data_IF_449196528069
#
_entry.id   IF_449196528069
#
_cell.length_a   1.000
_cell.length_b   1.000
_cell.length_c   1.000
_cell.angle_alpha   90.00
_cell.angle_beta   90.00
_cell.angle_gamma   90.00
#
_symmetry.space_group_name_H-M   'P 1'
#
loop_
_entity.id
_entity.type
_entity.pdbx_description
1 polymer ?
#
# COMPACT_ATOMS: atom_id res chain seq x y z
N UNK A 1 -15.51 21.80 13.85
CA UNK A 1 -15.46 21.45 12.64
C UNK A 1 -15.45 19.64 12.34
N UNK A 2 -16.60 19.70 11.70
CA UNK A 2 -17.10 18.58 11.44
C UNK A 2 -15.42 17.61 10.90
N UNK A 3 -15.46 16.30 11.54
CA UNK A 3 -14.68 15.38 11.24
C UNK A 3 -14.17 15.29 9.72
N UNK A 4 -13.36 15.23 8.48
CA UNK A 4 -13.46 14.74 7.47
C UNK A 4 -13.31 13.33 7.68
N UNK A 5 -14.18 12.98 7.03
CA UNK A 5 -14.54 11.28 6.95
C UNK A 5 -13.19 10.49 6.00
N UNK A 6 -13.15 9.47 6.62
CA UNK A 6 -11.68 8.97 6.65
C UNK A 6 -12.46 8.02 4.73
N UNK A 7 -11.63 8.35 4.01
CA UNK A 7 -11.22 7.65 2.49
C UNK A 7 -11.10 6.58 2.41
N UNK A 8 -11.87 5.24 2.18
CA UNK A 8 -11.54 3.94 1.96
C UNK A 8 -10.98 3.64 0.75
N UNK A 9 -9.66 3.58 0.11
CA UNK A 9 -8.60 3.04 -0.51
C UNK A 9 -9.37 1.81 -1.16
N UNK A 10 -9.71 1.30 -0.60
CA UNK A 10 -10.45 0.09 -1.64
C UNK A 10 -12.51 0.41 -2.03
N UNK A 11 -12.88 0.73 -0.91
CA UNK A 11 -14.20 1.37 -1.22
C UNK A 11 -14.21 2.08 -2.37
N UNK A 12 -13.80 3.30 -1.71
CA UNK A 12 -14.17 4.97 -2.28
C UNK A 12 -13.63 5.04 -3.76
N UNK A 13 -12.40 3.91 -4.16
CA UNK A 13 -11.46 4.52 -4.98
C UNK A 13 -12.01 4.36 -6.64
N UNK A 14 -13.01 3.67 -7.38
CA UNK A 14 -13.83 3.58 -8.09
C UNK A 14 -14.84 4.61 -8.04
N UNK A 15 -15.34 4.94 -7.48
CA UNK A 15 -16.21 6.41 -7.61
C UNK A 15 -15.50 7.95 -7.64
N UNK A 16 -13.97 7.48 -6.86
CA UNK A 16 -13.76 8.58 -6.72
C UNK A 16 -12.91 8.58 -8.08
N UNK A 17 -11.79 7.74 -8.92
CA UNK A 17 -11.41 8.07 -10.25
C UNK A 17 -12.11 8.54 -11.27
N UNK A 18 -13.38 8.05 -10.64
CA UNK A 18 -14.59 8.31 -12.05
C UNK A 18 -15.10 9.66 -11.78
N UNK A 19 -15.01 10.25 -11.21
CA UNK A 19 -15.83 11.96 -10.26
C UNK A 19 -14.89 12.81 -10.76
N UNK A 20 -13.40 12.25 -10.40
CA UNK A 20 -12.43 14.03 -10.50
C UNK A 20 -11.08 13.39 -10.74
N UNK A 21 -10.61 12.04 -11.79
CA UNK A 21 -9.30 11.76 -12.25
C UNK A 21 -9.26 11.26 -13.35
N UNK A 22 -9.93 10.69 -13.76
CA UNK A 22 -10.18 10.23 -15.45
C UNK A 22 -10.73 10.76 -16.43
N UNK A 23 -9.85 11.21 -17.59
CA UNK A 23 -10.23 11.90 -18.29
C UNK A 23 -11.63 11.77 -19.36
N UNK A 24 -12.26 12.61 -20.18
CA UNK A 24 -13.37 12.18 -20.36
C UNK A 24 -12.91 10.86 -22.02
N UNK A 25 -13.87 9.87 -22.16
CA UNK A 25 -13.81 8.24 -22.59
C UNK A 25 -12.44 7.73 -21.88
N UNK A 26 -11.78 8.02 -20.89
CA UNK A 26 -10.97 7.02 -20.28
C UNK A 26 -11.81 5.99 -19.38
N UNK A 27 -11.39 4.83 -19.11
CA UNK A 27 -12.06 3.74 -18.42
C UNK A 27 -10.73 3.38 -17.87
N UNK A 28 -11.39 2.73 -16.70
CA UNK A 28 -10.62 1.95 -15.62
C UNK A 28 -10.38 0.18 -15.83
N UNK A 29 -9.77 -0.18 -16.09
CA UNK A 29 -8.99 -1.08 -16.79
C UNK A 29 -9.38 -2.10 -15.01
N UNK A 30 -8.23 -1.55 -14.11
CA UNK A 30 -7.93 -2.48 -13.02
C UNK A 30 -7.26 -1.30 -12.42
N UNK A 31 -7.85 -1.55 -10.66
CA UNK A 31 -6.35 -0.85 -9.62
C UNK A 31 -6.58 -1.44 -8.65
N UNK A 32 -5.38 -1.05 -7.98
CA UNK A 32 -4.71 -1.69 -6.68
C UNK A 32 -4.43 -0.93 -5.59
N UNK A 33 -5.64 -0.99 -4.72
CA UNK A 33 -5.05 0.20 -3.29
C UNK A 33 -3.97 -0.49 -2.39
N UNK A 34 -2.97 0.71 -2.03
CA UNK A 34 -1.70 0.49 -1.46
C UNK A 34 -1.73 1.07 -0.12
N UNK A 35 -1.11 0.46 1.14
CA UNK A 35 -1.08 0.95 2.21
C UNK A 35 0.43 1.01 2.72
N UNK A 36 0.94 0.31 2.13
CA UNK A 36 2.91 0.06 2.01
C UNK A 36 3.39 0.41 0.62
N UNK A 37 4.62 0.80 0.69
CA UNK A 37 5.45 0.81 -0.41
C UNK A 37 5.66 -0.28 -1.27
N UNK A 38 5.40 -0.11 -2.25
CA UNK A 38 5.67 -1.01 -3.60
C UNK A 38 7.05 -1.98 -2.86
N UNK A 39 6.97 -3.18 -3.68
CA UNK A 39 8.39 -3.69 -3.21
C UNK A 39 9.27 -3.39 -4.96
N UNK A 40 10.56 -2.78 -4.19
CA UNK A 40 11.21 -3.08 -5.80
C UNK A 40 12.40 -3.91 -5.84
N UNK A 41 12.44 -4.49 -7.32
CA UNK A 41 13.54 -5.40 -7.36
C UNK A 41 14.21 -5.16 -8.55
N UNK A 42 15.59 -5.01 -8.28
CA UNK A 42 16.60 -3.89 -8.97
C UNK A 42 16.14 -2.54 -9.30
N UNK A 43 15.69 -1.64 -8.67
CA UNK A 43 15.48 -0.54 -8.12
C UNK A 43 15.73 -0.09 -7.14
N UNK A 44 16.05 1.09 -6.75
CA UNK A 44 16.35 1.58 -5.67
C UNK A 44 15.12 1.96 -4.62
N UNK A 45 14.81 1.37 -3.67
CA UNK A 45 13.53 1.79 -2.47
C UNK A 45 13.18 3.15 -2.70
N UNK A 46 12.00 3.60 -2.68
CA UNK A 46 11.10 4.96 -1.90
C UNK A 46 12.27 5.40 -1.42
N UNK A 47 12.96 6.64 -1.59
CA UNK A 47 13.84 7.49 -0.31
C UNK A 47 12.93 7.84 0.86
N UNK A 48 13.41 8.35 1.77
CA UNK A 48 12.56 8.98 2.85
C UNK A 48 12.66 10.24 2.76
N UNK A 49 11.43 11.02 2.99
CA UNK A 49 11.78 12.49 3.25
C UNK A 49 12.40 12.39 4.57
N UNK A 50 13.04 13.88 5.14
CA UNK A 50 13.29 14.29 6.60
C UNK A 50 12.11 14.44 7.79
N UNK A 51 11.33 14.34 6.94
CA UNK A 51 9.55 15.22 7.76
C UNK A 51 8.95 13.71 7.71
N UNK A 52 9.30 12.20 7.53
CA UNK A 52 9.07 11.11 7.33
C UNK A 52 10.27 10.61 8.69
N UNK A 53 11.09 10.79 8.65
CA UNK A 53 12.31 10.07 9.16
C UNK A 53 11.75 10.88 10.96
N UNK A 54 11.75 12.15 10.97
CA UNK A 54 11.20 12.91 11.88
C UNK A 54 10.03 12.34 12.42
N UNK A 55 9.18 12.24 12.11
CA UNK A 55 7.98 11.81 12.81
C UNK A 55 7.77 10.40 13.25
N UNK A 56 8.91 9.08 12.57
CA UNK A 56 8.99 8.14 13.16
C UNK A 56 9.98 7.83 14.03
N UNK A 57 10.76 9.07 14.07
CA UNK A 57 12.18 8.67 15.47
C UNK A 57 10.66 9.57 16.81
N UNK A 58 10.24 10.68 16.85
CA UNK A 58 9.00 11.32 17.41
C UNK A 58 8.33 9.95 17.74
N UNK A 59 7.80 9.29 17.39
CA UNK A 59 6.75 7.89 17.17
C UNK A 59 7.93 6.81 18.27
N UNK A 60 8.89 6.69 17.94
CA UNK A 60 9.50 5.60 18.81
C UNK A 60 9.39 6.44 19.67
N UNK A 61 10.12 8.04 20.33
CA UNK A 61 10.25 8.06 21.49
C UNK A 61 9.10 8.36 22.31
N UNK A 62 8.25 8.43 21.45
CA UNK A 62 6.87 8.90 22.37
C UNK A 62 6.29 7.24 22.94
N UNK A 63 6.27 6.11 21.92
CA UNK A 63 6.30 4.56 22.56
C UNK A 63 6.90 4.41 23.46
N UNK A 64 8.03 5.06 23.34
CA UNK A 64 9.53 4.30 24.75
C UNK A 64 8.80 4.64 25.46
N UNK A 65 8.71 6.25 25.78
CA UNK A 65 8.12 6.84 26.86
C UNK A 65 6.96 6.18 27.40
N UNK A 66 5.81 6.43 26.45
CA UNK A 66 4.45 5.23 27.34
C UNK A 66 4.74 4.30 27.79
N UNK A 67 5.78 3.06 27.27
CA UNK A 67 6.34 2.12 27.56
C UNK A 67 6.67 2.28 28.78
N UNK A 68 7.75 3.04 29.42
CA UNK A 68 8.22 3.57 30.55
C UNK A 68 7.37 3.80 31.54
N UNK A 69 6.37 4.84 31.37
CA UNK A 69 5.06 5.56 31.88
C UNK A 69 4.59 4.09 32.34
N UNK A 70 3.88 3.13 31.27
CA UNK A 70 3.02 2.03 31.02
C UNK A 70 4.06 0.93 32.07
N UNK A 71 4.87 0.82 32.24
CA UNK A 71 5.56 -0.05 32.98
C UNK A 71 5.64 -0.03 34.38
N UNK A 72 5.90 1.56 34.63
CA UNK A 72 6.04 1.60 36.14
C UNK A 72 4.13 1.65 36.64
N UNK A 73 3.26 2.28 35.96
CA UNK A 73 2.01 2.10 36.25
C UNK A 73 1.23 0.33 36.33
N UNK A 74 2.04 -0.30 35.37
CA UNK A 74 1.94 -1.45 35.67
C UNK A 74 2.88 -2.48 36.76
N UNK A 75 3.88 -1.88 37.20
CA UNK A 75 4.63 -2.17 38.60
C UNK A 75 3.57 -1.63 39.48
N UNK A 76 3.04 -0.43 39.75
CA UNK A 76 1.88 0.37 40.58
C UNK A 76 0.77 -1.19 40.73
N UNK A 77 0.30 -1.28 39.65
CA UNK A 77 -0.93 -2.14 39.36
C UNK A 77 -0.62 -3.47 39.86
N UNK A 78 0.80 -3.88 39.55
CA UNK A 78 0.99 -5.54 39.82
C UNK A 78 0.68 -5.81 41.32
N UNK A 79 1.81 -4.47 42.16
CA UNK A 79 1.77 -4.51 43.28
C UNK A 79 -0.33 -4.33 44.09
N UNK A 80 -0.70 -3.99 43.36
CA UNK A 80 -2.08 -3.93 44.02
C UNK A 80 -2.66 -5.28 44.07
N UNK A 81 -2.71 -5.79 42.70
CA UNK A 81 -3.07 -6.95 42.14
C UNK A 81 -2.55 -8.44 42.12
N UNK A 82 -1.71 -8.23 43.56
CA UNK A 82 -1.50 -9.84 43.99
C UNK A 82 -1.99 -10.36 44.67
N UNK A 83 -3.22 -10.90 43.88
CA UNK A 83 -4.65 -12.11 43.82
C UNK A 83 -5.11 -12.16 42.86
N UNK A 84 -4.90 -12.93 42.16
CA UNK A 84 -5.42 -13.86 40.71
C UNK A 84 -5.53 -13.10 39.66
N UNK A 85 -5.16 -14.05 38.53
CA UNK A 85 -6.06 -14.03 37.43
C UNK A 85 -4.86 -15.06 36.47
N UNK A 86 -4.97 -16.25 36.03
CA UNK A 86 -4.22 -16.70 34.81
C UNK A 86 -5.40 -17.28 33.99
N UNK A 87 -5.79 -16.97 32.82
CA UNK A 87 -6.15 -17.59 32.02
C UNK A 87 -6.02 -17.39 30.23
N UNK A 88 -5.83 -18.40 29.62
CA UNK A 88 -5.18 -18.31 28.25
C UNK A 88 -5.93 -17.91 26.85
N UNK A 89 -4.94 -17.66 26.25
CA UNK A 89 -5.76 -17.26 24.97
C UNK A 89 -5.34 -18.41 23.80
N UNK A 90 -6.13 -19.28 23.35
CA UNK A 90 -5.92 -20.07 22.22
C UNK A 90 -6.58 -19.76 20.80
N UNK A 91 -5.82 -19.99 19.95
CA UNK A 91 -6.84 -20.40 18.94
C UNK A 91 -6.83 -19.19 17.35
N UNK A 92 -6.51 -19.93 16.33
CA UNK A 92 -6.62 -19.44 14.96
C UNK A 92 -5.39 -19.25 14.52
N UNK A 93 -6.32 -20.79 13.83
CA UNK A 93 -5.55 -21.16 12.31
C UNK A 93 -6.14 -20.18 10.94
N UNK A 94 -5.98 -19.23 10.82
CA UNK A 94 -6.17 -18.43 9.35
C UNK A 94 -5.85 -19.04 8.18
N UNK A 95 -7.28 -19.11 7.44
CA UNK A 95 -6.98 -20.13 6.17
C UNK A 95 -5.57 -19.26 4.90
N UNK A 96 -5.00 -20.30 4.24
CA UNK A 96 -3.57 -20.03 3.49
C UNK A 96 -4.05 -18.71 2.46
N UNK A 97 -4.25 -17.56 2.91
CA UNK A 97 -3.85 -16.31 2.19
C UNK A 97 -2.90 -16.31 1.03
N UNK A 98 -2.72 -16.51 0.04
CA UNK A 98 -2.27 -15.59 -1.16
C UNK A 98 -0.62 -15.24 -0.72
N UNK A 99 0.14 -15.15 0.29
CA UNK A 99 0.89 -13.73 0.34
C UNK A 99 1.74 -13.84 -0.90
N UNK A 100 1.82 -12.21 -1.26
CA UNK A 100 2.34 -11.94 -2.47
C UNK A 100 2.45 -10.10 -2.16
N UNK A 101 3.52 -9.72 -3.20
CA UNK A 101 3.19 -8.23 -2.59
C UNK A 101 2.14 -8.02 -3.94
N UNK A 102 1.58 -6.23 -3.33
CA UNK A 102 0.03 -6.19 -4.38
C UNK A 102 0.74 -5.31 -5.44
N UNK A 103 2.05 -4.82 -5.68
CA UNK A 103 2.38 -4.41 -6.74
C UNK A 103 4.21 -4.47 -6.59
N UNK A 104 4.78 -4.99 -7.27
CA UNK A 104 6.15 -4.89 -7.69
C UNK A 104 6.83 -3.91 -8.76
N UNK A 105 7.89 -3.25 -8.75
CA UNK A 105 8.57 -2.28 -9.72
C UNK A 105 9.52 -3.11 -9.93
N UNK A 106 10.07 -3.35 -11.24
CA UNK A 106 11.14 -4.00 -11.97
C UNK A 106 12.04 -3.12 -12.76
N UNK A 107 13.36 -3.13 -12.51
CA UNK A 107 14.39 -2.09 -13.44
C UNK A 107 15.61 -2.96 -13.28
N UNK A 108 16.45 -1.64 -13.83
CA UNK A 108 18.26 -2.10 -13.42
C UNK A 108 18.59 -0.57 -12.95
N UNK A 109 18.68 -0.61 -11.61
CA UNK A 109 19.32 0.72 -10.90
C UNK A 109 18.32 1.99 -11.16
N UNK A 110 18.92 2.66 -10.64
CA UNK A 110 18.00 4.20 -10.58
C UNK A 110 17.86 4.88 -12.05
N UNK A 111 18.86 4.39 -12.92
CA UNK A 111 19.19 4.91 -14.55
C UNK A 111 17.41 4.51 -15.25
N UNK A 112 17.28 3.17 -15.01
CA UNK A 112 16.03 2.83 -15.56
C UNK A 112 14.89 3.68 -15.48
N UNK A 113 14.12 3.70 -16.53
CA UNK A 113 12.58 4.17 -16.27
C UNK A 113 12.16 4.08 -14.96
N UNK A 114 11.79 2.97 -14.37
CA UNK A 114 11.41 2.59 -13.08
C UNK A 114 11.69 3.76 -12.07
N UNK A 115 13.18 3.07 -12.27
CA UNK A 115 14.23 3.95 -11.31
C UNK A 115 13.95 5.20 -11.11
N UNK A 116 14.25 5.84 -12.18
CA UNK A 116 13.74 7.36 -12.37
C UNK A 116 12.25 7.61 -11.33
N UNK A 117 11.50 7.28 -11.48
CA UNK A 117 9.94 7.12 -11.34
C UNK A 117 9.92 6.68 -9.50
N UNK A 118 10.80 6.24 -9.33
CA UNK A 118 11.01 6.20 -7.69
C UNK A 118 11.08 7.39 -7.32
N UNK A 119 10.23 7.76 -7.00
CA UNK A 119 9.96 9.19 -5.78
C UNK A 119 9.72 8.56 -4.11
N UNK A 120 9.87 9.45 -3.20
CA UNK A 120 9.42 9.37 -2.28
C UNK A 120 7.96 9.59 -1.80
N UNK A 121 7.11 10.17 -2.60
CA UNK A 121 5.68 10.13 -2.42
C UNK A 121 5.00 8.37 -3.05
N UNK A 122 5.70 7.47 -3.42
CA UNK A 122 5.51 6.30 -3.40
C UNK A 122 5.37 5.18 -2.37
N UNK A 123 5.89 6.11 -1.38
CA UNK A 123 5.19 5.64 0.46
C UNK A 123 4.56 6.04 0.84
N UNK A 124 3.75 6.97 0.33
CA UNK A 124 2.01 7.56 0.75
C UNK A 124 1.41 6.39 0.45
N UNK A 125 -0.13 6.39 0.87
CA UNK A 125 -1.04 5.79 0.84
C UNK A 125 -1.44 5.96 -0.69
N UNK A 126 -2.61 5.40 -1.33
CA UNK A 126 -2.75 5.51 -2.81
C UNK A 126 -3.16 4.13 -3.41
N UNK A 127 -3.04 4.76 -4.65
CA UNK A 127 -3.73 3.34 -5.50
C UNK A 127 -2.61 3.09 -6.94
N UNK A 128 -2.41 2.19 -7.54
CA UNK A 128 -2.11 2.11 -8.67
C UNK A 128 -2.96 1.38 -9.48
N UNK A 129 -3.50 2.35 -10.82
CA UNK A 129 -4.88 2.66 -11.28
C UNK A 129 -3.80 2.39 -12.72
N UNK A 130 -4.76 1.29 -13.15
CA UNK A 130 -3.97 1.12 -14.94
C UNK A 130 -5.72 1.48 -15.49
N UNK A 131 -5.35 2.04 -16.85
CA UNK A 131 -6.71 2.54 -17.31
C UNK A 131 -6.22 2.19 -18.97
N UNK A 132 -7.19 2.56 -19.62
CA UNK A 132 -6.89 2.05 -21.30
C UNK A 132 -5.92 2.94 -22.07
N UNK A 133 -5.58 4.36 -21.33
CA UNK A 133 -4.71 5.03 -21.66
C UNK A 133 -3.39 5.35 -20.93
N UNK A 134 -2.76 4.92 -20.34
CA UNK A 134 -2.40 5.14 -19.09
C UNK A 134 -2.21 4.50 -17.79
N UNK A 135 -1.05 5.00 -17.18
CA UNK A 135 -1.04 3.78 -15.77
C UNK A 135 -0.56 4.93 -15.03
N UNK A 136 -0.74 4.83 -13.71
CA UNK A 136 -0.63 5.92 -12.56
C UNK A 136 -0.34 5.57 -11.32
N UNK A 137 -0.12 5.70 -10.82
CA UNK A 137 0.33 5.93 -8.85
C UNK A 137 -0.75 7.10 -8.67
N UNK A 138 -1.82 7.25 -7.66
CA UNK A 138 -2.44 7.97 -7.34
C UNK A 138 -2.01 8.20 -6.00
N UNK A 139 -1.60 9.18 -5.36
CA UNK A 139 -1.40 9.36 -4.09
C UNK A 139 -2.92 9.88 -3.29
N UNK A 140 -3.23 9.52 -2.15
CA UNK A 140 -4.40 10.19 -1.55
C UNK A 140 -4.03 11.06 -0.23
N UNK A 141 -4.07 12.66 -0.12
CA UNK A 141 -3.77 13.21 0.58
C UNK A 141 -4.86 13.48 1.55
N UNK A 142 -5.19 12.49 2.63
CA UNK A 142 -5.63 12.43 3.87
C UNK A 142 -5.83 11.43 4.80
N UNK A 143 -7.36 11.64 5.39
CA UNK A 143 -6.88 10.58 6.88
C UNK A 143 -7.83 9.30 5.51
N UNK A 144 -6.94 8.25 5.89
CA UNK A 144 -7.40 6.98 5.01
C UNK A 144 -7.84 5.46 6.25
N UNK A 145 -8.62 4.82 5.67
CA UNK A 145 -8.83 3.68 6.55
C UNK A 145 -7.21 2.59 6.36
N UNK A 146 -7.06 2.45 7.78
CA UNK A 146 -5.78 0.84 7.75
C UNK A 146 -6.71 0.01 6.84
N UNK A 147 -5.51 -1.03 6.23
CA UNK A 147 -6.17 -2.09 5.61
C UNK A 147 -6.88 -3.31 6.54
N UNK A 148 -6.81 -3.32 7.55
CA UNK A 148 -7.59 -3.91 8.55
C UNK A 148 -8.95 -3.46 9.11
N UNK A 149 -9.24 -1.95 8.48
CA UNK A 149 -10.31 -1.16 8.99
C UNK A 149 -11.10 -0.81 7.23
N UNK A 150 -10.76 -1.44 6.15
CA UNK A 150 -11.14 -1.50 4.89
C UNK A 150 -12.09 -2.59 4.70
N UNK A 151 -13.03 -2.18 4.44
CA UNK A 151 -14.57 -2.71 4.14
C UNK A 151 -14.60 -3.35 3.25
N UNK A 152 -15.92 -4.58 2.89
CA UNK A 152 -16.78 -5.08 2.01
C UNK A 152 -17.77 -4.18 2.00
N UNK A 153 -18.45 -3.47 2.61
CA UNK A 153 -19.54 -2.80 2.52
C UNK A 153 -19.89 -1.65 1.22
N UNK A 154 -20.70 -1.20 1.50
CA UNK A 154 -21.24 0.33 0.67
C UNK A 154 -20.00 1.44 0.36
N UNK A 155 -19.43 1.55 -0.25
CA UNK A 155 -18.82 3.01 -0.45
C UNK A 155 -19.35 4.10 0.10
N UNK A 156 -18.56 4.74 1.34
CA UNK A 156 -18.53 5.87 1.73
C UNK A 156 -19.47 6.87 1.17
N UNK A 157 -20.50 7.88 1.64
CA UNK A 157 -20.56 9.10 0.71
C UNK A 157 -19.63 10.10 1.21
N UNK A 158 -18.63 10.35 0.25
CA UNK A 158 -17.56 11.90 1.07
C UNK A 158 -18.54 12.85 -0.05
N UNK A 159 -18.56 14.32 0.36
CA UNK A 159 -19.62 15.32 -0.05
C UNK A 159 -18.84 15.98 -1.03
N UNK A 160 -17.39 16.52 -0.44
CA UNK A 160 -15.93 16.89 -1.11
C UNK A 160 -15.30 15.74 -1.85
N UNK A 161 -14.63 17.01 -2.55
CA UNK A 161 -13.24 16.34 -3.53
C UNK A 161 -12.62 15.94 -3.03
N UNK A 162 -12.19 14.10 -2.95
CA UNK A 162 -10.82 13.65 -2.14
C UNK A 162 -9.96 13.94 -2.76
N UNK A 163 -8.88 15.21 -1.79
CA UNK A 163 -7.38 15.57 -2.33
C UNK A 163 -6.62 14.24 -2.71
N UNK A 164 -6.28 14.35 -4.10
CA UNK A 164 -5.23 13.22 -4.37
C UNK A 164 -4.56 14.05 -5.06
N UNK A 165 -3.34 13.51 -5.10
CA UNK A 165 -1.92 13.84 -6.43
C UNK A 165 -1.39 12.63 -7.23
N UNK A 166 -0.73 13.04 -8.24
CA UNK A 166 -0.79 12.02 -9.36
C UNK A 166 0.92 11.87 -9.19
N UNK A 167 1.25 10.58 -8.49
CA UNK A 167 2.95 10.87 -8.70
C UNK A 167 3.46 10.52 -9.38
N UNK A 168 2.78 9.21 -10.13
CA UNK A 168 3.22 8.64 -11.32
C UNK A 168 2.47 8.85 -12.46
N UNK A 169 2.65 9.10 -13.62
CA UNK A 169 1.86 8.90 -15.14
C UNK A 169 2.56 8.60 -16.17
N UNK A 170 2.36 7.48 -16.96
CA UNK A 170 3.17 7.05 -17.88
C UNK A 170 1.86 6.73 -18.88
N UNK A 171 2.05 7.15 -19.95
CA UNK A 171 0.78 7.38 -21.26
C UNK A 171 1.49 6.39 -22.11
N UNK A 172 0.83 6.19 -23.07
CA UNK A 172 0.79 5.04 -24.37
C UNK A 172 1.48 6.07 -25.11
N UNK A 173 2.00 6.08 -26.11
CA UNK A 173 2.78 4.37 -26.14
C UNK A 173 4.13 3.80 -24.98
N UNK A 174 4.59 4.72 -24.38
CA UNK A 174 5.54 4.39 -23.13
C UNK A 174 5.48 3.55 -22.27
N UNK A 175 4.25 2.73 -22.60
CA UNK A 175 4.37 1.65 -21.45
C UNK A 175 3.46 0.12 -22.74
N UNK A 176 3.91 -1.00 -22.42
CA UNK A 176 3.32 -2.03 -22.99
C UNK A 176 2.76 -3.22 -22.30
N UNK A 177 1.54 -3.55 -22.45
CA UNK A 177 0.74 -4.49 -21.63
C UNK A 177 1.72 -6.09 -22.13
N UNK A 178 2.41 -6.79 -21.46
CA UNK A 178 2.95 -8.01 -21.24
C UNK A 178 1.89 -9.37 -21.61
N UNK A 179 1.06 -9.50 -20.99
CA UNK A 179 0.32 -10.71 -20.32
C UNK A 179 0.47 -10.85 -18.60
N UNK A 180 -0.60 -11.48 -17.85
CA UNK A 180 -0.13 -12.44 -17.22
C UNK A 180 0.60 -12.89 -16.70
N UNK A 181 1.51 -13.29 -15.78
CA UNK A 181 2.67 -13.34 -15.09
C UNK A 181 2.39 -14.57 -14.09
N UNK A 182 3.06 -15.35 -13.59
CA UNK A 182 2.96 -16.13 -12.02
C UNK A 182 4.33 -15.69 -11.67
N UNK A 183 4.26 -14.86 -10.65
CA UNK A 183 5.34 -14.94 -9.51
C UNK A 183 5.68 -15.80 -8.28
N UNK A 184 6.55 -15.69 -7.86
CA UNK A 184 7.34 -16.31 -7.21
C UNK A 184 7.76 -15.74 -5.59
N UNK A 185 7.37 -16.12 -4.58
CA UNK A 185 8.40 -15.49 -3.28
C UNK A 185 8.92 -16.35 -3.00
N UNK A 186 10.47 -15.74 -2.09
CA UNK A 186 11.39 -16.74 -1.59
C UNK A 186 10.48 -16.01 0.23
N UNK A 187 10.35 -17.54 0.74
CA UNK A 187 10.10 -17.65 2.11
C UNK A 187 11.75 -17.32 2.69
N UNK A 188 11.28 -16.27 4.00
CA UNK A 188 12.73 -16.01 4.22
C UNK A 188 12.94 -16.80 5.61
N UNK A 189 12.80 -17.47 6.04
CA UNK A 189 12.88 -18.49 6.77
C UNK A 189 13.35 -19.95 6.02
N UNK A 190 12.91 -20.72 5.27
CA UNK A 190 13.24 -21.70 4.48
C UNK A 190 13.72 -21.65 3.20
N UNK A 191 14.04 -20.29 3.38
CA UNK A 191 13.85 -20.08 1.60
C UNK A 191 13.42 -20.65 0.75
N UNK A 192 12.51 -21.17 0.65
CA UNK A 192 11.90 -22.01 -0.41
C UNK A 192 10.84 -20.88 -1.21
N UNK A 193 10.77 -21.42 -2.81
CA UNK A 193 10.05 -20.73 -3.45
C UNK A 193 8.79 -21.13 -3.40
N UNK A 194 7.81 -20.28 -3.54
CA UNK A 194 6.09 -20.31 -3.50
C UNK A 194 5.86 -19.32 -4.06
N UNK A 195 4.71 -19.35 -4.51
CA UNK A 195 4.09 -18.83 -5.65
C UNK A 195 3.36 -17.81 -4.81
N UNK A 196 3.23 -16.50 -5.27
CA UNK A 196 2.66 -15.15 -4.94
C UNK A 196 1.48 -15.08 -5.61
N UNK A 197 1.32 -15.57 -6.91
CA UNK A 197 -0.13 -15.42 -7.66
C UNK A 197 0.39 -14.86 -9.07
N UNK A 198 -0.86 -14.72 -9.71
CA UNK A 198 -0.60 -13.92 -10.78
C UNK A 198 -0.64 -12.68 -11.03
N UNK A 199 0.33 -11.78 -12.00
CA UNK A 199 0.59 -10.06 -11.89
C UNK A 199 0.19 -10.14 -13.44
N UNK A 200 -0.50 -8.92 -13.33
CA UNK A 200 -0.32 -8.07 -15.19
C UNK A 200 0.50 -7.86 -15.15
N UNK A 201 1.87 -7.83 -16.01
CA UNK A 201 3.25 -7.52 -16.53
C UNK A 201 2.74 -6.47 -17.55
N UNK A 202 3.32 -5.24 -17.45
CA UNK A 202 3.64 -3.92 -18.14
C UNK A 202 5.03 -3.76 -18.06
N UNK A 203 5.46 -3.51 -19.13
CA UNK A 203 6.83 -3.14 -19.13
C UNK A 203 7.04 -1.78 -19.99
N UNK A 204 8.04 -1.07 -19.69
CA UNK A 204 8.71 0.06 -20.40
C UNK A 204 9.41 -0.24 -21.17
N UNK A 205 10.23 0.85 -22.48
CA UNK A 205 10.77 0.44 -23.42
C UNK A 205 12.21 -0.16 -23.00
N UNK A 206 12.83 0.43 -22.36
CA UNK A 206 14.16 0.23 -21.20
C UNK A 206 14.15 -1.50 -20.41
N UNK A 207 13.09 -2.05 -20.55
CA UNK A 207 12.53 -3.57 -20.10
C UNK A 207 12.40 -3.74 -18.04
N UNK A 208 12.23 -2.57 -17.63
CA UNK A 208 11.66 -1.79 -16.45
C UNK A 208 10.23 -1.91 -16.98
N UNK A 209 9.66 -1.88 -15.56
CA UNK A 209 7.91 -1.91 -15.56
C UNK A 209 7.44 -2.17 -14.05
N UNK A 210 6.30 -2.67 -14.18
CA UNK A 210 5.03 -2.40 -12.97
C UNK A 210 4.51 -4.47 -13.33
N UNK A 211 4.88 -5.25 -11.93
CA UNK A 211 3.56 -6.24 -11.98
C UNK A 211 2.82 -5.90 -11.39
N UNK A 212 1.47 -5.86 -11.48
CA UNK A 212 0.19 -5.56 -10.87
C UNK A 212 -0.31 -6.75 -10.12
N UNK A 213 -0.64 -6.87 -9.12
CA UNK A 213 -1.06 -8.44 -8.76
C UNK A 213 -2.66 -8.40 -9.08
N UNK A 214 -3.18 -9.84 -10.01
CA UNK A 214 -4.72 -9.51 -10.08
C UNK A 214 -5.33 -10.43 -9.25
N UNK A 215 -5.98 -9.47 -8.53
CA UNK A 215 -7.25 -10.34 -7.63
C UNK A 215 -8.34 -10.63 -8.38
N UNK A 216 -8.25 -12.10 -8.24
CA UNK A 216 -9.54 -12.70 -8.55
C UNK A 216 -11.32 -11.80 -8.47
N UNK A 217 -11.65 -11.34 -9.37
CA UNK A 217 -12.99 -10.77 -9.41
C UNK A 217 -14.01 -11.84 -9.12
#
# INVERSE_FOLDING_TARGET
MPRNPRFDLKLDSPGMLERQWLEPGERTVDWIPMWKPPVCEGVPNPPWTADQVLRRIAKAMWLTLAWIVGSVVLLIVLAFLADGLSSASGGGREGRKVKGPDVVLRGQGRESVMGRLVTPALRSRGLWVFTNRRIAFVAVEGRTHGRFLSGNGDPGAFPEPVPIRTVIEVREPNYRFEGDVDRVRRTRILRRSKPAGVYRRISFPDGSGIDLRRYRK
#
